data_IF_450016418243
#
_entry.id   IF_450016418243
#
_cell.length_a   1.000
_cell.length_b   1.000
_cell.length_c   1.000
_cell.angle_alpha   90.00
_cell.angle_beta   90.00
_cell.angle_gamma   90.00
#
_symmetry.space_group_name_H-M   'P 1'
#
loop_
_entity.id
_entity.type
_entity.pdbx_description
1 polymer ?
#
# COMPACT_ATOMS: atom_id res chain seq x y z
N UNK A 1 1.07 -3.75 10.49
CA UNK A 1 1.39 -2.44 9.69
C UNK A 1 0.54 -1.21 10.85
N UNK A 2 0.77 -0.42 11.27
CA UNK A 2 0.21 0.46 12.33
C UNK A 2 -1.37 1.37 11.83
N UNK A 3 -2.46 0.93 12.21
CA UNK A 3 -3.44 1.89 12.19
C UNK A 3 -3.77 2.49 13.71
N UNK A 4 -4.93 2.59 13.52
CA UNK A 4 -5.20 3.86 14.66
C UNK A 4 -5.38 3.00 16.00
N UNK A 5 -6.08 1.73 15.66
CA UNK A 5 -7.18 0.77 16.45
C UNK A 5 -5.84 -0.45 17.11
N UNK A 6 -4.84 0.13 16.70
CA UNK A 6 -4.01 -1.39 16.86
C UNK A 6 -2.38 -1.35 17.53
N UNK A 7 -1.99 0.21 17.59
CA UNK A 7 -1.24 0.56 18.17
C UNK A 7 -0.18 -0.05 19.26
N UNK A 8 -0.59 -0.70 19.99
CA UNK A 8 -0.13 -1.08 21.50
C UNK A 8 0.46 -2.64 20.85
N UNK A 9 -0.58 -3.12 20.31
CA UNK A 9 -0.42 -4.65 19.63
C UNK A 9 1.05 -4.55 18.79
N UNK A 10 0.90 -3.14 17.94
CA UNK A 10 1.78 -3.34 16.51
C UNK A 10 3.63 -2.81 17.49
N UNK A 11 3.53 -2.17 18.42
CA UNK A 11 5.13 -1.62 18.91
C UNK A 11 5.47 -3.03 19.83
N UNK A 12 4.48 -3.94 20.49
CA UNK A 12 4.74 -4.84 20.93
C UNK A 12 5.61 -6.28 20.13
N UNK A 13 5.03 -5.96 19.07
CA UNK A 13 5.12 -7.36 18.11
C UNK A 13 5.84 -6.71 16.75
N UNK A 14 6.23 -6.05 16.49
CA UNK A 14 6.41 -5.18 15.35
C UNK A 14 7.89 -5.89 15.14
N UNK A 15 8.58 -6.78 14.05
CA UNK A 15 9.21 -7.01 13.66
C UNK A 15 10.05 -6.28 12.35
N UNK A 16 11.59 -6.09 12.27
CA UNK A 16 11.70 -5.38 10.68
C UNK A 16 11.77 -6.38 9.51
N UNK A 17 11.68 -6.33 8.71
CA UNK A 17 11.79 -7.13 7.53
C UNK A 17 13.45 -7.26 7.06
N UNK A 18 14.25 -6.90 7.64
CA UNK A 18 15.95 -6.79 7.43
C UNK A 18 16.17 -7.84 7.96
N UNK A 19 16.02 -8.14 9.21
CA UNK A 19 16.29 -9.77 9.69
C UNK A 19 15.94 -10.71 8.70
N UNK A 20 14.65 -10.90 8.19
CA UNK A 20 14.25 -12.17 7.43
C UNK A 20 14.98 -12.15 5.77
N UNK A 21 15.28 -10.80 5.52
CA UNK A 21 15.79 -10.20 4.42
C UNK A 21 17.61 -10.68 4.26
N UNK A 22 18.01 -10.69 5.05
CA UNK A 22 19.23 -11.00 5.45
C UNK A 22 19.30 -12.67 5.65
N UNK A 23 18.68 -13.02 6.44
CA UNK A 23 18.13 -14.38 6.48
C UNK A 23 18.46 -15.26 5.52
N UNK A 24 17.54 -14.75 4.29
CA UNK A 24 17.24 -15.37 3.01
C UNK A 24 18.77 -15.30 2.09
N UNK A 25 19.46 -13.76 1.57
CA UNK A 25 20.00 -13.37 1.15
C UNK A 25 21.64 -14.69 1.92
N UNK A 26 22.04 -14.43 2.64
CA UNK A 26 22.63 -15.30 3.54
C UNK A 26 22.52 -16.91 2.98
N UNK A 27 21.39 -17.32 2.80
CA UNK A 27 21.02 -18.79 2.78
C UNK A 27 20.73 -19.32 1.12
N UNK A 28 21.26 -18.08 0.28
CA UNK A 28 21.28 -18.06 -1.04
C UNK A 28 20.00 -17.69 -1.67
N UNK A 29 19.29 -17.19 -1.05
CA UNK A 29 17.88 -17.13 -1.84
C UNK A 29 18.70 -15.43 -2.95
N UNK A 30 17.85 -15.34 -3.53
CA UNK A 30 18.31 -13.67 -4.66
C UNK A 30 17.24 -13.37 -4.91
N UNK A 31 16.95 -11.80 -5.16
CA UNK A 31 15.81 -10.95 -5.12
C UNK A 31 15.42 -10.87 -6.49
N UNK A 32 14.25 -10.72 -6.93
CA UNK A 32 13.67 -10.38 -8.24
C UNK A 32 13.45 -8.90 -8.52
N UNK A 33 13.60 -8.74 -9.70
CA UNK A 33 13.71 -7.55 -10.40
C UNK A 33 12.12 -6.84 -10.49
N UNK A 34 11.53 -5.80 -9.31
CA UNK A 34 10.06 -5.38 -10.13
C UNK A 34 9.84 -5.23 -10.99
N UNK A 35 8.45 -6.10 -11.79
CA UNK A 35 7.77 -5.45 -13.03
C UNK A 35 6.86 -4.26 -12.31
N UNK A 36 6.42 -3.14 -13.92
CA UNK A 36 5.85 -2.59 -13.50
C UNK A 36 4.12 -2.66 -12.97
N UNK A 37 3.88 -3.74 -13.36
CA UNK A 37 2.82 -3.96 -12.81
C UNK A 37 2.52 -5.05 -11.31
N UNK A 38 3.75 -5.12 -10.86
CA UNK A 38 3.97 -6.24 -9.90
C UNK A 38 3.31 -5.46 -8.43
N UNK A 39 3.14 -6.77 -7.53
CA UNK A 39 2.94 -5.90 -5.88
C UNK A 39 4.12 -5.16 -5.31
N UNK A 40 3.73 -4.73 -4.01
CA UNK A 40 4.74 -3.90 -3.63
C UNK A 40 6.22 -4.99 -2.96
N UNK A 41 5.70 -6.20 -3.31
CA UNK A 41 6.44 -7.24 -2.57
C UNK A 41 8.01 -7.10 -3.03
N UNK A 42 9.02 -7.32 -2.46
CA UNK A 42 10.36 -7.82 -3.04
C UNK A 42 10.31 -9.14 -3.25
N UNK A 43 10.24 -9.94 -4.29
CA UNK A 43 10.03 -11.59 -4.66
C UNK A 43 11.64 -12.18 -4.37
N UNK A 44 11.72 -13.17 -3.63
CA UNK A 44 13.28 -13.86 -3.35
C UNK A 44 12.72 -15.22 -3.75
N UNK A 45 13.55 -15.83 -4.85
CA UNK A 45 14.02 -17.09 -5.16
C UNK A 45 15.05 -17.70 -4.86
N UNK A 46 15.03 -19.28 -4.93
CA UNK A 46 16.52 -20.00 -4.69
C UNK A 46 16.44 -20.92 -5.46
N UNK A 47 17.09 -21.00 -6.47
CA UNK A 47 17.67 -22.60 -7.10
C UNK A 47 17.21 -23.77 -6.98
N UNK A 48 17.23 -24.61 -5.41
CA UNK A 48 16.89 -25.58 -5.08
C UNK A 48 15.64 -25.50 -4.11
N UNK A 49 14.46 -24.50 -4.77
CA UNK A 49 13.21 -24.31 -4.44
C UNK A 49 12.37 -24.02 -5.24
N UNK A 50 10.90 -24.53 -5.84
CA UNK A 50 10.46 -24.21 -6.61
C UNK A 50 9.24 -22.99 -6.67
N UNK A 51 9.87 -22.50 -5.24
CA UNK A 51 8.87 -21.49 -4.52
C UNK A 51 9.41 -20.20 -4.40
N UNK A 52 8.87 -19.23 -4.04
CA UNK A 52 8.61 -17.80 -3.95
C UNK A 52 8.60 -17.08 -3.24
N UNK A 53 9.11 -16.45 -2.20
CA UNK A 53 8.83 -15.55 -0.91
C UNK A 53 9.14 -14.06 -1.34
N UNK A 54 7.94 -13.27 -0.69
CA UNK A 54 7.46 -12.17 -1.15
C UNK A 54 8.12 -11.24 0.58
N UNK A 55 8.59 -10.32 0.07
CA UNK A 55 9.05 -9.49 1.59
C UNK A 55 7.84 -8.00 1.23
N UNK A 56 7.27 -7.76 2.09
CA UNK A 56 6.55 -6.60 1.75
C UNK A 56 6.59 -5.78 2.98
N UNK A 57 7.66 -4.80 2.68
CA UNK A 57 8.00 -3.44 4.11
C UNK A 57 7.52 -2.15 3.64
N UNK A 58 6.53 -1.96 4.66
CA UNK A 58 5.46 -0.56 4.18
C UNK A 58 6.42 0.79 4.73
N UNK A 59 7.38 0.06 5.70
CA UNK A 59 8.09 1.57 6.72
C UNK A 59 8.99 1.91 5.66
N UNK A 60 9.57 0.92 4.61
CA UNK A 60 11.18 1.11 4.11
C UNK A 60 11.07 2.59 3.48
N UNK A 61 12.15 3.35 3.28
CA UNK A 61 12.02 4.45 2.39
C UNK A 61 12.15 4.40 0.69
N UNK A 62 11.15 5.26 -0.27
CA UNK A 62 10.83 5.07 -1.06
C UNK A 62 9.87 3.97 -1.47
N UNK A 63 9.06 3.28 -0.62
CA UNK A 63 7.94 2.37 -0.78
C UNK A 63 6.86 3.09 -1.63
N UNK A 64 6.65 4.29 -1.35
CA UNK A 64 5.60 4.84 -2.20
C UNK A 64 6.27 5.53 -3.69
N UNK A 65 7.25 5.80 -4.13
CA UNK A 65 8.05 6.22 -5.11
C UNK A 65 7.31 5.36 -6.71
N UNK A 66 7.27 4.13 -6.22
CA UNK A 66 6.07 3.48 -7.47
C UNK A 66 4.81 2.90 -7.21
N UNK A 67 4.00 3.82 -6.45
CA UNK A 67 2.53 3.28 -6.04
C UNK A 67 1.99 4.33 -7.03
N UNK A 68 1.23 2.74 -7.80
CA UNK A 68 -0.25 3.13 -8.79
C UNK A 68 -0.91 3.10 -8.31
N UNK A 69 -1.70 3.06 -6.92
CA UNK A 69 -2.41 2.83 -6.31
C UNK A 69 -3.67 3.59 -5.95
N UNK A 70 -4.88 3.57 -6.63
CA UNK A 70 -6.13 4.09 -5.69
C UNK A 70 -6.99 2.72 -5.53
N UNK A 71 -8.02 3.27 -4.50
CA UNK A 71 -8.86 2.73 -3.70
C UNK A 71 -10.30 2.91 -3.94
N UNK A 72 -11.08 2.51 -3.94
CA UNK A 72 -12.21 2.59 -3.99
C UNK A 72 -13.16 2.52 -2.65
N UNK A 73 -13.60 3.14 -2.23
CA UNK A 73 -14.77 2.20 -0.57
C UNK A 73 -16.34 2.06 -1.06
N UNK A 74 -16.76 0.91 -0.42
CA UNK A 74 -18.05 0.57 -1.04
C UNK A 74 -19.35 1.52 -0.63
N UNK A 75 -18.79 2.59 0.28
CA UNK A 75 -19.69 4.13 -0.05
C UNK A 75 -19.31 4.48 -1.58
N UNK A 76 -18.60 4.12 -2.57
CA UNK A 76 -18.32 5.60 -3.51
C UNK A 76 -17.52 6.76 -3.07
N UNK A 77 -16.44 6.11 -2.79
CA UNK A 77 -15.22 7.53 -2.24
C UNK A 77 -14.02 6.73 -2.72
N UNK A 78 -12.99 7.14 -3.02
CA UNK A 78 -11.69 7.64 -3.28
C UNK A 78 -10.79 7.79 -2.57
N UNK A 79 -9.96 6.70 -2.58
CA UNK A 79 -8.83 6.78 -1.23
C UNK A 79 -7.25 6.88 -2.15
N UNK A 80 -6.85 8.26 -2.43
CA UNK A 80 -5.95 8.55 -3.16
C UNK A 80 -4.60 8.30 -2.14
N UNK A 81 -4.14 7.93 -1.14
CA UNK A 81 -3.51 6.92 -0.24
C UNK A 81 -4.29 5.85 0.69
N UNK A 82 -3.79 4.57 1.18
CA UNK A 82 -4.03 3.55 1.99
C UNK A 82 -4.03 4.48 3.32
N UNK A 83 -2.97 5.48 3.61
CA UNK A 83 -3.54 6.00 4.82
C UNK A 83 -3.43 7.31 4.90
N UNK A 84 -4.15 7.94 4.00
CA UNK A 84 -4.45 9.29 3.71
C UNK A 84 -5.65 9.99 4.94
N UNK A 85 -5.22 10.88 4.99
CA UNK A 85 -6.31 11.98 5.76
C UNK A 85 -7.62 12.42 5.65
N UNK A 86 -7.88 11.48 4.13
CA UNK A 86 -9.62 12.39 3.42
C UNK A 86 -9.56 11.02 2.42
N UNK A 87 -11.13 11.30 1.55
CA UNK A 87 -11.59 10.90 0.50
C UNK A 87 -12.61 11.12 0.00
N UNK A 88 -12.35 10.98 -1.47
CA UNK A 88 -13.47 12.40 -1.70
C UNK A 88 -14.59 10.89 -2.75
N UNK A 89 -15.73 11.87 -3.00
CA UNK A 89 -17.28 11.10 -3.15
C UNK A 89 -16.92 11.30 -4.77
N UNK A 90 -17.17 10.30 -5.06
CA UNK A 90 -17.38 10.15 -6.84
C UNK A 90 -18.93 9.12 -7.37
N UNK A 91 -19.67 9.23 -6.36
CA UNK A 91 -20.59 8.45 -6.10
C UNK A 91 -22.14 9.15 -6.93
N UNK A 92 -22.52 10.16 -7.14
CA UNK A 92 -22.52 11.29 -8.34
C UNK A 92 -22.35 10.67 -9.35
N UNK A 93 -20.85 10.54 -10.07
CA UNK A 93 -20.30 10.61 -11.86
C UNK A 93 -21.08 8.52 -11.59
N UNK A 94 -20.84 7.78 -10.52
CA UNK A 94 -21.36 6.69 -10.50
C UNK A 94 -22.83 6.01 -11.29
N UNK A 95 -23.51 7.04 -10.41
CA UNK A 95 -25.20 6.81 -10.30
C UNK A 95 -25.25 7.55 -11.60
N UNK A 96 -25.03 8.82 -11.95
CA UNK A 96 -25.11 8.72 -13.26
C UNK A 96 -24.71 8.42 -14.99
N UNK A 97 -23.91 7.29 -14.14
CA UNK A 97 -22.95 6.87 -15.22
C UNK A 97 -22.14 7.84 -16.14
N UNK A 98 -21.86 8.79 -15.53
CA UNK A 98 -20.84 9.52 -16.08
C UNK A 98 -19.22 9.22 -16.15
N UNK A 99 -19.02 8.31 -17.03
CA UNK A 99 -17.63 7.99 -17.42
C UNK A 99 -16.62 8.65 -17.66
N UNK A 100 -17.21 9.96 -18.62
CA UNK A 100 -16.08 11.21 -18.79
C UNK A 100 -16.06 11.87 -17.93
N UNK A 101 -16.86 12.61 -16.71
CA UNK A 101 -16.50 12.92 -15.85
C UNK A 101 -15.83 12.48 -14.64
N UNK A 102 -15.97 11.31 -14.45
CA UNK A 102 -15.62 10.30 -13.41
C UNK A 102 -13.95 10.46 -13.80
N UNK A 103 -13.33 9.66 -15.46
CA UNK A 103 -12.01 10.17 -15.57
C UNK A 103 -11.31 11.65 -15.57
N UNK A 104 -11.79 12.65 -15.51
CA UNK A 104 -11.72 13.75 -15.46
C UNK A 104 -11.19 14.39 -14.28
N UNK A 105 -12.29 13.30 -13.02
CA UNK A 105 -12.36 13.87 -11.87
C UNK A 105 -10.97 13.14 -11.10
N UNK A 106 -11.27 11.79 -11.90
CA UNK A 106 -9.48 11.47 -11.43
C UNK A 106 -8.66 11.92 -11.33
N UNK A 107 -8.46 12.29 -12.70
CA UNK A 107 -7.05 13.06 -13.49
C UNK A 107 -6.89 14.03 -12.42
N UNK A 108 -7.98 14.84 -11.91
CA UNK A 108 -8.17 16.41 -10.64
C UNK A 108 -7.31 15.68 -9.47
N UNK A 109 -7.79 14.55 -9.04
CA UNK A 109 -7.19 14.26 -8.07
C UNK A 109 -5.61 14.07 -7.79
N UNK A 110 -5.09 13.64 -9.28
CA UNK A 110 -3.63 13.60 -9.48
C UNK A 110 -2.41 13.97 -8.93
N UNK A 111 -2.90 15.12 -9.18
CA UNK A 111 -2.07 16.67 -7.96
C UNK A 111 -1.99 16.40 -6.30
N UNK A 112 -3.19 15.89 -5.98
CA UNK A 112 -3.25 15.86 -4.86
C UNK A 112 -3.07 14.71 -4.09
N UNK A 113 -2.46 13.80 -4.81
CA UNK A 113 -2.20 12.34 -4.20
C UNK A 113 -0.75 12.67 -3.42
N UNK A 114 -0.80 12.02 -2.26
CA UNK A 114 0.65 12.28 -1.13
C UNK A 114 1.71 11.64 -2.51
N UNK A 115 2.87 12.32 -1.90
CA UNK A 115 3.85 11.82 -2.33
C UNK A 115 4.03 10.56 -1.95
N UNK A 116 4.16 10.23 -0.31
CA UNK A 116 4.36 9.03 0.54
C UNK A 116 3.39 9.24 1.97
N UNK A 117 3.28 8.05 2.20
CA UNK A 117 2.52 7.93 3.09
C UNK A 117 3.09 8.28 4.80
N UNK A 118 3.02 8.54 5.81
CA UNK A 118 3.30 9.06 6.86
C UNK A 118 3.99 7.87 8.54
N UNK A 119 3.53 7.05 8.06
CA UNK A 119 3.85 5.34 8.98
C UNK A 119 4.71 5.65 9.54
N UNK A 120 6.22 5.91 9.29
CA UNK A 120 7.12 6.21 10.16
C UNK A 120 7.35 7.01 11.25
N UNK A 121 6.06 8.20 11.49
CA UNK A 121 6.02 9.11 12.14
C UNK A 121 4.91 8.72 13.21
N UNK A 122 4.23 7.89 12.78
CA UNK A 122 3.22 6.66 13.65
C UNK A 122 1.83 7.55 13.21
N UNK A 123 2.09 8.11 11.94
CA UNK A 123 0.49 8.46 11.14
C UNK A 123 0.09 7.55 10.32
N UNK A 124 -1.33 7.23 10.87
CA UNK A 124 -1.62 6.01 9.86
C UNK A 124 -2.69 7.17 9.11
N UNK A 125 -2.87 8.20 9.49
CA UNK A 125 -4.44 8.77 8.59
C UNK A 125 -5.76 8.33 9.59
N UNK A 126 -6.67 8.49 8.91
CA UNK A 126 -8.08 7.84 8.98
C UNK A 126 -8.21 6.52 9.03
N UNK A 127 -7.09 5.95 9.07
CA UNK A 127 -7.45 4.35 8.76
C UNK A 127 -6.95 3.62 10.03
N UNK A 128 -8.93 3.36 10.35
CA UNK A 128 -8.75 2.72 12.11
C UNK A 128 -8.55 0.80 11.98
N UNK A 129 -8.84 0.81 10.76
CA UNK A 129 -8.25 -0.69 10.28
C UNK A 129 -8.08 -0.76 8.38
N UNK A 130 -7.61 -1.54 8.46
CA UNK A 130 -7.28 -1.91 6.58
C UNK A 130 -8.78 -2.91 6.11
N UNK A 131 -9.83 -3.13 6.82
CA UNK A 131 -11.15 -4.13 6.36
C UNK A 131 -12.17 -2.71 5.57
N UNK A 132 -11.77 -2.34 6.23
CA UNK A 132 -12.97 -1.04 5.65
C UNK A 132 -12.86 -0.62 4.18
N UNK A 133 -11.67 -0.68 3.64
CA UNK A 133 -11.45 -1.05 2.36
C UNK A 133 -11.11 -1.70 1.55
N UNK A 134 -11.45 -3.24 2.04
CA UNK A 134 -11.31 -4.49 1.26
C UNK A 134 -9.76 -4.98 1.99
N UNK A 135 -9.21 -4.36 2.62
CA UNK A 135 -8.35 -5.27 3.36
C UNK A 135 -8.40 -6.73 4.30
#
# INVERSE_FOLDING_TARGET
MQTTDNSDLFFAQHAQSDLIINYLLKKGWQAHHRGQNDGPAIEYSHPDYVGRIGMIAPYAPHFCDSCNRLRVSSLGKVHLCLFDQGNYDIRHYLQQQDVAGLVQKLHDFMPIKPEHHHLAESNSGIMHNLSMIGG
#
